data_IF_307507692919
#
_entry.id   IF_307507692919
#
_cell.length_a   1.000
_cell.length_b   1.000
_cell.length_c   1.000
_cell.angle_alpha   90.00
_cell.angle_beta   90.00
_cell.angle_gamma   90.00
#
_symmetry.space_group_name_H-M   'P 1'
#
loop_
_entity.id
_entity.type
_entity.pdbx_description
1 polymer ?
#
# COMPACT_ATOMS: atom_id res chain seq x y z
N UNK A 1 28.82 -13.05 90.96
CA UNK A 1 28.02 -12.70 90.51
C UNK A 1 28.17 -12.08 89.30
N UNK A 2 28.86 -12.48 88.48
CA UNK A 2 28.12 -13.01 87.10
C UNK A 2 27.63 -11.57 86.27
N UNK A 3 28.10 -11.61 85.24
CA UNK A 3 27.23 -10.93 84.15
C UNK A 3 26.57 -9.80 83.64
N UNK A 4 26.72 -8.67 82.53
CA UNK A 4 27.08 -8.99 80.93
C UNK A 4 27.42 -7.66 80.74
N UNK A 5 28.73 -7.28 79.74
CA UNK A 5 28.92 -7.56 78.12
C UNK A 5 27.74 -6.50 77.66
N UNK A 6 28.79 -5.57 77.14
CA UNK A 6 28.83 -5.14 75.53
C UNK A 6 27.68 -5.13 74.86
N UNK A 7 27.47 -3.90 74.29
CA UNK A 7 26.69 -3.36 73.07
C UNK A 7 27.72 -2.71 72.47
N UNK A 8 27.92 -3.44 71.73
CA UNK A 8 28.69 -3.11 70.08
C UNK A 8 27.50 -3.56 69.21
N UNK A 9 27.38 -3.45 67.73
CA UNK A 9 26.66 -3.56 66.97
C UNK A 9 24.83 -3.65 67.08
N UNK A 10 24.26 -3.28 66.02
CA UNK A 10 24.19 -3.00 65.08
C UNK A 10 23.18 -2.16 64.16
N UNK A 11 23.15 -1.05 63.39
CA UNK A 11 22.66 -0.22 62.48
C UNK A 11 22.91 -1.30 61.33
N UNK A 12 21.77 -1.96 61.07
CA UNK A 12 21.26 -2.32 59.95
C UNK A 12 20.60 -1.27 59.17
N UNK A 13 21.11 -0.99 58.48
CA UNK A 13 21.16 -0.25 57.13
C UNK A 13 20.63 -1.27 56.46
N UNK A 14 19.26 -1.42 56.19
CA UNK A 14 19.11 -2.16 54.85
C UNK A 14 19.09 -1.15 53.67
N UNK A 15 20.48 -1.28 53.11
CA UNK A 15 20.82 -0.93 51.84
C UNK A 15 19.55 -1.70 50.81
N UNK A 16 18.28 -1.39 50.80
CA UNK A 16 18.24 -2.12 48.95
C UNK A 16 18.74 -1.92 47.74
N UNK A 17 19.70 -2.60 47.69
CA UNK A 17 20.79 -2.53 46.69
C UNK A 17 19.51 -3.26 45.48
N UNK A 18 18.73 -1.99 44.91
CA UNK A 18 18.60 -2.14 43.87
C UNK A 18 19.91 -2.33 42.84
N UNK A 19 19.65 -3.95 42.79
CA UNK A 19 20.84 -4.25 41.81
C UNK A 19 19.84 -3.72 40.73
N UNK A 20 20.99 -2.60 39.73
CA UNK A 20 21.03 -2.33 38.79
C UNK A 20 20.97 -3.32 37.69
N UNK A 21 19.61 -4.18 37.50
CA UNK A 21 19.29 -4.57 35.98
C UNK A 21 20.21 -4.12 35.26
N UNK A 22 21.18 -5.15 34.60
CA UNK A 22 22.41 -4.84 33.35
C UNK A 22 21.25 -3.41 32.76
N UNK A 23 21.75 -2.88 32.48
CA UNK A 23 21.15 -1.87 31.43
C UNK A 23 21.38 -2.10 30.24
N UNK A 24 20.12 -2.77 30.11
CA UNK A 24 19.87 -3.82 28.76
C UNK A 24 20.04 -2.70 27.08
N UNK A 25 20.98 -2.63 26.47
CA UNK A 25 21.00 -1.63 25.54
C UNK A 25 20.29 -2.07 24.61
N UNK A 26 18.15 -1.46 25.16
CA UNK A 26 17.77 -1.49 24.17
C UNK A 26 17.97 -0.63 22.64
N UNK A 27 18.09 0.43 23.23
CA UNK A 27 18.51 1.20 21.71
C UNK A 27 19.03 1.66 21.11
N UNK A 28 20.13 0.43 20.75
CA UNK A 28 20.80 -0.04 19.39
C UNK A 28 20.37 -1.16 19.29
N UNK A 29 19.62 -1.91 19.65
CA UNK A 29 19.31 -3.46 19.12
C UNK A 29 17.70 -3.11 18.44
N UNK A 30 16.86 -1.79 19.08
CA UNK A 30 15.51 -1.82 18.25
C UNK A 30 15.80 -1.03 16.55
N UNK A 31 16.56 -0.54 16.81
CA UNK A 31 17.02 0.22 15.29
C UNK A 31 16.74 -0.86 13.99
N UNK A 32 16.06 -0.74 13.13
CA UNK A 32 15.85 -1.15 11.97
C UNK A 32 14.33 -1.47 11.47
N UNK A 33 13.80 -2.05 10.68
CA UNK A 33 12.59 -2.95 10.24
C UNK A 33 12.28 -3.72 11.15
N UNK A 34 11.17 -4.12 11.81
CA UNK A 34 10.54 -4.88 12.24
C UNK A 34 9.24 -5.61 12.18
N UNK A 35 8.30 -6.68 11.30
CA UNK A 35 7.15 -7.35 10.83
C UNK A 35 6.51 -7.74 12.19
N UNK A 36 5.22 -7.74 12.22
CA UNK A 36 4.58 -8.56 13.09
C UNK A 36 4.33 -9.66 12.45
N UNK A 37 4.61 -10.62 13.30
CA UNK A 37 3.80 -12.10 13.11
C UNK A 37 2.73 -12.99 13.65
N UNK A 38 2.92 -12.48 15.08
CA UNK A 38 1.91 -13.60 16.06
C UNK A 38 1.42 -12.28 16.92
N UNK A 39 0.59 -12.81 18.34
CA UNK A 39 0.48 -12.64 19.27
C UNK A 39 0.14 -13.79 20.28
N UNK A 40 0.21 -13.66 21.60
CA UNK A 40 0.20 -14.52 22.46
C UNK A 40 -0.21 -14.37 23.87
N UNK A 41 -1.06 -14.89 24.32
CA UNK A 41 -2.01 -16.02 23.31
C UNK A 41 -3.28 -15.13 22.45
N UNK A 42 -3.15 -16.33 21.04
CA UNK A 42 -3.68 -15.77 20.34
C UNK A 42 -5.36 -15.38 20.64
N UNK A 43 -5.82 -14.18 20.20
CA UNK A 43 -7.15 -13.57 20.57
C UNK A 43 -8.27 -14.06 19.69
N UNK A 44 -9.04 -14.45 19.78
CA UNK A 44 -10.13 -14.97 18.62
C UNK A 44 -10.88 -14.00 18.38
N UNK A 45 -11.13 -13.85 16.60
CA UNK A 45 -11.79 -12.49 16.44
C UNK A 45 -11.12 -11.10 16.34
N UNK A 46 -9.85 -11.01 16.72
CA UNK A 46 -8.81 -10.25 16.31
C UNK A 46 -8.42 -9.83 14.99
N UNK A 47 -8.34 -9.81 13.72
CA UNK A 47 -8.28 -9.15 12.82
C UNK A 47 -7.48 -7.95 12.82
N UNK A 48 -5.82 -8.63 13.28
CA UNK A 48 -4.64 -7.79 13.10
C UNK A 48 -4.51 -7.66 11.56
N UNK A 49 -4.81 -6.48 11.38
CA UNK A 49 -4.28 -5.71 9.75
C UNK A 49 -2.72 -6.36 10.32
N UNK A 50 -2.17 -6.84 9.21
CA UNK A 50 -0.59 -6.82 9.39
C UNK A 50 0.41 -5.31 9.60
N UNK A 51 1.36 -5.18 10.08
CA UNK A 51 1.93 -3.86 10.93
C UNK A 51 3.13 -4.30 11.15
N UNK A 52 4.01 -3.03 11.06
CA UNK A 52 5.60 -2.79 11.44
C UNK A 52 5.96 -2.17 12.23
N UNK A 53 7.14 -1.92 12.33
CA UNK A 53 7.80 -0.64 12.88
C UNK A 53 9.07 -0.42 12.39
N UNK A 54 9.61 0.65 12.37
CA UNK A 54 10.80 1.22 11.40
C UNK A 54 11.43 2.04 12.67
N UNK A 55 12.53 1.78 13.00
CA UNK A 55 12.71 2.52 14.61
C UNK A 55 14.26 3.26 14.12
N UNK A 56 14.73 4.49 13.95
CA UNK A 56 16.19 5.65 14.14
C UNK A 56 16.64 5.77 15.11
N UNK A 57 18.12 6.13 14.85
CA UNK A 57 18.71 6.80 16.14
C UNK A 57 18.21 8.12 16.40
N UNK A 58 17.52 8.94 16.02
CA UNK A 58 16.86 10.00 16.26
C UNK A 58 15.42 10.07 17.29
N UNK A 59 14.90 9.49 17.57
CA UNK A 59 13.48 8.69 17.89
C UNK A 59 12.33 8.97 17.28
N UNK A 60 12.68 9.01 15.82
CA UNK A 60 11.76 8.65 14.82
C UNK A 60 11.47 7.15 14.56
N UNK A 61 9.61 6.79 14.09
CA UNK A 61 9.30 5.24 14.45
C UNK A 61 8.48 5.28 13.28
N UNK A 62 8.37 4.81 12.01
CA UNK A 62 7.74 4.82 11.35
C UNK A 62 6.90 3.33 11.57
N UNK A 63 5.43 3.82 11.62
CA UNK A 63 4.66 2.47 11.82
C UNK A 63 4.00 2.05 10.64
N UNK A 64 4.02 1.17 10.20
CA UNK A 64 3.04 0.88 8.68
C UNK A 64 2.16 -0.44 8.77
N UNK A 65 0.89 -0.23 8.11
CA UNK A 65 -0.11 0.82 7.08
C UNK A 65 0.37 2.18 7.90
N UNK A 66 0.19 2.21 8.97
CA UNK A 66 0.40 3.71 9.56
C UNK A 66 -0.95 3.74 10.35
N UNK A 67 -1.66 5.04 10.79
CA UNK A 67 -2.62 5.26 11.84
C UNK A 67 -3.94 5.56 10.87
N UNK A 68 -4.93 4.74 11.35
CA UNK A 68 -5.88 4.57 10.50
C UNK A 68 -7.50 4.93 11.36
N UNK A 69 -8.26 5.94 11.49
CA UNK A 69 -9.57 5.89 11.94
C UNK A 69 -10.92 5.51 11.23
N UNK A 70 -11.54 4.68 11.30
CA UNK A 70 -12.93 4.59 10.70
C UNK A 70 -14.09 5.51 11.22
N UNK A 71 -14.44 6.42 10.74
CA UNK A 71 -15.61 6.94 11.14
C UNK A 71 -16.99 6.42 10.29
N UNK A 72 -17.37 6.10 10.94
CA UNK A 72 -19.08 5.39 11.07
C UNK A 72 -19.71 6.03 9.91
N UNK A 73 -20.63 5.50 9.13
CA UNK A 73 -22.06 6.25 8.26
C UNK A 73 -22.56 6.80 9.01
N UNK A 74 -22.99 8.28 8.47
CA UNK A 74 -23.73 8.93 9.14
C UNK A 74 -25.40 9.21 7.75
N UNK A 75 -26.23 9.77 8.40
CA UNK A 75 -26.82 10.15 7.07
C UNK A 75 -26.56 11.18 6.04
N UNK A 76 -25.62 11.83 6.22
CA UNK A 76 -25.20 12.62 5.00
C UNK A 76 -23.80 12.14 4.29
N UNK A 77 -23.38 11.18 5.17
CA UNK A 77 -22.11 10.71 4.89
C UNK A 77 -21.86 9.21 4.73
N UNK A 78 -20.78 8.65 3.82
CA UNK A 78 -21.21 7.14 4.12
C UNK A 78 -19.82 6.78 4.86
N UNK A 79 -19.63 5.86 5.40
CA UNK A 79 -18.22 5.17 6.19
C UNK A 79 -17.11 5.51 5.12
N UNK A 80 -16.29 6.27 6.19
CA UNK A 80 -15.16 6.91 5.59
C UNK A 80 -13.70 6.24 6.62
N UNK A 81 -12.60 6.22 5.88
CA UNK A 81 -11.57 5.75 6.89
C UNK A 81 -10.54 6.95 6.73
N UNK A 82 -10.04 7.26 7.28
CA UNK A 82 -9.20 8.67 7.88
C UNK A 82 -8.11 8.04 8.42
N UNK A 83 -6.86 8.30 7.35
CA UNK A 83 -5.44 7.75 7.20
C UNK A 83 -4.53 9.22 8.00
N UNK A 84 -4.43 8.83 8.87
CA UNK A 84 -2.98 10.15 9.73
C UNK A 84 -1.72 10.23 9.81
N UNK A 85 -1.12 9.36 8.68
CA UNK A 85 0.10 9.06 8.29
C UNK A 85 0.97 7.55 9.14
N UNK A 86 2.21 7.60 8.65
CA UNK A 86 3.16 6.18 9.23
C UNK A 86 4.18 6.75 9.66
N UNK A 87 4.60 8.17 10.05
CA UNK A 87 5.69 8.78 10.69
C UNK A 87 5.40 9.19 11.85
N UNK A 88 5.99 9.08 13.11
CA UNK A 88 5.78 9.13 14.40
C UNK A 88 6.86 9.51 15.37
N UNK A 89 6.63 9.09 16.51
CA UNK A 89 8.04 8.94 17.45
C UNK A 89 8.30 7.89 18.37
N UNK A 90 9.33 7.45 18.88
CA UNK A 90 9.47 6.24 19.89
C UNK A 90 10.03 6.93 21.16
N UNK A 91 10.03 6.30 21.85
CA UNK A 91 11.49 6.26 23.36
C UNK A 91 11.71 5.54 23.98
N UNK A 92 12.68 5.04 24.69
CA UNK A 92 12.61 3.92 25.45
C UNK A 92 12.85 4.33 26.97
N UNK A 93 12.32 3.83 27.83
CA UNK A 93 12.52 4.46 29.28
C UNK A 93 12.25 3.09 30.48
N UNK A 94 13.37 2.45 31.04
CA UNK A 94 13.59 1.52 31.58
C UNK A 94 13.54 -0.05 30.98
N UNK A 95 12.56 -0.72 30.88
CA UNK A 95 12.14 -1.65 29.87
C UNK A 95 10.94 -1.81 29.56
N UNK A 96 10.49 -0.41 29.14
CA UNK A 96 9.04 0.24 28.18
C UNK A 96 9.24 0.92 26.86
N UNK A 97 9.26 -0.25 25.86
CA UNK A 97 9.04 0.73 24.57
C UNK A 97 7.62 1.95 24.30
N UNK A 98 7.71 2.69 24.09
CA UNK A 98 6.80 3.82 24.30
C UNK A 98 6.43 4.59 22.89
N UNK A 99 5.61 4.18 21.74
CA UNK A 99 5.11 4.63 19.95
C UNK A 99 4.16 6.23 20.17
N UNK A 100 4.09 7.05 20.14
CA UNK A 100 3.14 7.70 19.87
C UNK A 100 2.34 7.63 19.48
N UNK A 101 0.78 7.79 19.51
CA UNK A 101 -0.08 7.17 18.79
C UNK A 101 -0.55 8.62 17.87
N UNK A 102 -0.92 8.60 17.28
CA UNK A 102 -1.29 9.55 16.12
C UNK A 102 -3.20 10.06 16.04
N UNK A 103 -3.91 9.05 16.46
CA UNK A 103 -5.24 9.00 16.48
C UNK A 103 -5.32 9.85 17.85
N UNK A 104 -5.15 8.91 18.59
CA UNK A 104 -5.72 9.04 20.38
C UNK A 104 -4.70 10.44 20.79
N UNK A 105 -3.65 10.43 20.01
CA UNK A 105 -2.48 11.90 20.38
C UNK A 105 -2.03 11.35 21.79
N UNK A 106 -1.88 9.93 22.40
CA UNK A 106 -1.15 9.36 23.26
C UNK A 106 0.16 8.59 23.48
N UNK A 107 0.87 8.27 23.86
CA UNK A 107 2.05 7.54 24.17
C UNK A 107 1.45 6.07 24.42
N UNK A 108 1.59 4.94 23.82
CA UNK A 108 1.29 3.42 23.88
C UNK A 108 2.47 3.18 24.66
N UNK A 109 2.59 2.54 25.32
CA UNK A 109 3.59 1.95 26.35
C UNK A 109 3.52 0.39 26.15
N UNK A 110 4.80 -0.35 26.03
CA UNK A 110 4.47 -1.93 26.22
C UNK A 110 5.96 -2.39 26.86
N UNK A 111 5.77 -3.67 27.22
CA UNK A 111 6.99 -3.75 28.24
C UNK A 111 7.96 -4.30 26.88
N UNK A 112 9.21 -4.59 27.13
CA UNK A 112 10.17 -5.33 26.39
C UNK A 112 10.51 -6.50 26.86
N UNK A 113 10.10 -7.81 26.45
CA UNK A 113 9.95 -8.73 27.16
C UNK A 113 11.53 -9.17 26.90
N UNK A 114 11.75 -9.73 25.12
CA UNK A 114 12.74 -9.82 24.75
C UNK A 114 13.29 -8.81 23.25
N UNK A 115 14.28 -8.40 23.10
CA UNK A 115 14.83 -8.30 21.90
C UNK A 115 16.60 -8.25 21.53
N UNK A 116 16.55 -9.46 20.41
CA UNK A 116 17.87 -9.36 19.59
C UNK A 116 18.09 -8.99 18.37
N UNK A 117 18.63 -9.48 17.98
CA UNK A 117 19.23 -8.99 16.49
C UNK A 117 17.73 -9.58 15.16
N UNK A 118 16.82 -10.89 15.77
CA UNK A 118 15.80 -11.29 14.87
C UNK A 118 15.07 -11.11 15.82
N UNK A 119 14.84 -10.97 16.66
CA UNK A 119 13.34 -10.72 17.48
C UNK A 119 13.35 -9.95 18.79
N UNK A 120 11.61 -9.82 18.33
CA UNK A 120 11.20 -8.31 19.66
C UNK A 120 10.09 -8.62 20.15
N UNK A 121 9.89 -9.15 21.26
CA UNK A 121 8.44 -9.28 22.01
C UNK A 121 8.24 -8.06 22.72
N UNK A 122 7.06 -7.82 22.60
CA UNK A 122 6.25 -6.21 23.27
C UNK A 122 5.29 -7.10 24.28
N UNK A 123 5.22 -7.10 25.51
CA UNK A 123 3.87 -7.21 25.88
C UNK A 123 3.07 -5.97 26.07
N UNK A 124 1.64 -5.53 25.25
CA UNK A 124 0.65 -4.96 25.97
C UNK A 124 0.41 -4.97 27.20
N UNK A 125 -0.87 -4.05 27.79
CA UNK A 125 -1.08 -3.59 28.69
C UNK A 125 -1.97 -4.74 28.95
N UNK A 126 -2.79 -5.65 28.06
CA UNK A 126 -4.47 -6.53 28.00
C UNK A 126 -3.47 -7.93 27.96
N UNK A 127 -2.23 -7.74 28.90
CA UNK A 127 -1.58 -9.15 28.95
C UNK A 127 -0.75 -10.15 27.45
N UNK A 128 -1.01 -9.42 26.75
CA UNK A 128 -0.52 -10.15 24.98
C UNK A 128 0.22 -9.31 25.04
N UNK A 129 1.33 -10.94 24.38
CA UNK A 129 2.48 -10.57 23.86
C UNK A 129 2.58 -10.61 22.36
N UNK A 130 2.93 -9.78 21.44
CA UNK A 130 3.22 -9.55 20.69
C UNK A 130 4.38 -9.78 19.93
N UNK A 131 5.13 -10.62 19.06
CA UNK A 131 6.40 -11.15 18.35
C UNK A 131 6.24 -10.56 17.35
N UNK A 132 7.81 -9.88 16.87
CA UNK A 132 8.16 -9.56 15.26
C UNK A 132 9.74 -9.54 15.25
N UNK A 133 9.61 -9.88 13.52
CA UNK A 133 10.92 -10.29 12.96
C UNK A 133 11.47 -8.93 13.01
N UNK A 134 12.97 -9.58 12.76
CA UNK A 134 13.78 -7.97 12.09
C UNK A 134 13.66 -8.50 10.54
N UNK A 135 13.35 -7.35 9.47
CA UNK A 135 13.89 -7.59 8.27
C UNK A 135 14.45 -7.32 7.96
N UNK A 136 15.35 -8.78 7.48
CA UNK A 136 16.54 -8.28 5.92
C UNK A 136 16.42 -7.89 4.94
N UNK A 137 16.35 -6.76 4.21
CA UNK A 137 15.96 -6.55 2.73
C UNK A 137 17.54 -7.02 1.89
N UNK A 138 16.88 -8.03 1.06
CA UNK A 138 17.78 -8.10 -0.27
C UNK A 138 17.44 -6.65 -1.13
N UNK A 139 17.95 -5.91 -1.10
CA UNK A 139 17.94 -4.59 -1.98
C UNK A 139 18.74 -4.91 -3.16
N UNK A 140 16.84 -5.40 -4.42
CA UNK A 140 17.43 -5.14 -5.88
C UNK A 140 17.73 -3.86 -6.35
N UNK A 141 18.81 -3.05 -6.29
CA UNK A 141 19.16 -1.50 -6.64
C UNK A 141 19.28 -1.65 -7.92
N UNK A 142 18.85 -2.96 -9.08
CA UNK A 142 18.92 -3.17 -10.42
C UNK A 142 17.96 -2.33 -10.91
N UNK A 143 16.40 -2.79 -10.21
CA UNK A 143 15.09 -2.51 -10.68
C UNK A 143 14.59 -1.11 -10.28
N UNK A 144 14.52 -0.02 -10.95
CA UNK A 144 14.04 0.90 -10.91
C UNK A 144 13.10 1.51 -11.52
N UNK A 145 11.87 2.00 -11.07
CA UNK A 145 10.54 2.43 -11.94
C UNK A 145 10.53 4.26 -11.62
N UNK A 146 9.67 4.88 -12.63
CA UNK A 146 9.31 5.87 -12.42
C UNK A 146 7.78 6.07 -12.51
N UNK A 147 7.27 5.51 -12.23
CA UNK A 147 5.98 5.19 -12.04
C UNK A 147 5.18 3.78 -11.03
N UNK A 148 4.38 4.28 -10.31
CA UNK A 148 3.70 3.24 -9.51
C UNK A 148 2.31 3.87 -9.68
N UNK A 149 1.46 2.47 -9.60
CA UNK A 149 -0.12 2.63 -9.92
C UNK A 149 -0.45 1.48 -8.99
N UNK A 150 -1.95 2.28 -8.09
CA UNK A 150 -2.21 1.11 -7.41
C UNK A 150 -3.65 2.07 -7.64
N UNK A 151 -4.65 0.28 -7.59
CA UNK A 151 -5.60 0.00 -7.71
C UNK A 151 -6.67 -0.42 -6.62
N UNK A 152 -7.65 -0.25 -6.37
CA UNK A 152 -8.35 -0.92 -5.31
C UNK A 152 -10.01 -1.14 -5.44
N UNK A 153 -10.54 -2.73 -5.94
CA UNK A 153 -11.52 -2.76 -6.23
C UNK A 153 -12.37 -2.91 -5.28
N UNK A 154 -14.01 -2.95 -5.53
CA UNK A 154 -15.12 -3.00 -4.57
C UNK A 154 -14.76 -4.26 -3.62
N UNK A 155 -15.19 -4.62 -2.52
CA UNK A 155 -15.70 -5.91 -1.79
C UNK A 155 -16.89 -5.82 -0.87
N UNK A 156 -17.22 -6.24 -0.49
CA UNK A 156 -18.66 -6.90 0.20
C UNK A 156 -19.27 -5.35 1.03
N UNK A 157 -18.52 -5.12 1.68
CA UNK A 157 -18.39 -3.65 2.59
C UNK A 157 -18.10 -2.63 1.90
N UNK A 158 -17.81 -1.62 2.94
CA UNK A 158 -17.03 -0.43 2.66
C UNK A 158 -16.08 0.06 2.16
N UNK A 159 -15.19 -1.03 1.93
CA UNK A 159 -13.95 -0.55 1.39
C UNK A 159 -13.54 0.19 0.09
N UNK A 160 -12.82 1.13 0.61
CA UNK A 160 -12.18 2.14 -0.36
C UNK A 160 -11.70 1.83 -1.59
N UNK A 161 -13.11 2.20 -2.64
CA UNK A 161 -12.63 2.27 -3.72
C UNK A 161 -12.19 2.76 -4.62
N UNK A 162 -10.66 3.30 -5.06
CA UNK A 162 -9.55 4.52 -5.96
C UNK A 162 -8.30 3.55 -6.33
N UNK A 163 -7.87 4.94 -7.11
CA UNK A 163 -6.82 4.51 -7.54
C UNK A 163 -6.26 5.41 -7.71
N UNK A 164 -4.79 5.24 -7.53
CA UNK A 164 -3.46 6.32 -7.51
C UNK A 164 -2.37 6.15 -7.99
N UNK A 165 -1.72 7.14 -9.18
CA UNK A 165 -0.70 6.85 -10.06
C UNK A 165 0.55 7.69 -9.31
N UNK A 166 1.49 7.70 -9.03
CA UNK A 166 2.05 8.28 -8.56
C UNK A 166 3.94 8.27 -9.18
N UNK A 167 4.01 9.48 -9.63
CA UNK A 167 5.51 9.31 -10.69
C UNK A 167 6.31 9.89 -10.16
N UNK A 168 7.86 9.68 -10.75
CA UNK A 168 8.87 10.08 -10.05
C UNK A 168 9.24 11.92 -10.12
N UNK A 169 8.67 12.64 -11.01
CA UNK A 169 8.47 14.04 -11.25
C UNK A 169 7.38 14.78 -9.87
N UNK A 170 7.00 13.75 -9.33
CA UNK A 170 5.81 13.88 -8.03
C UNK A 170 4.59 14.21 -8.41
N UNK A 171 4.01 13.93 -9.76
CA UNK A 171 2.84 13.93 -10.30
C UNK A 171 2.24 13.08 -9.80
N UNK A 172 0.89 13.39 -9.26
CA UNK A 172 -0.55 12.13 -8.72
C UNK A 172 -1.46 12.44 -9.38
N UNK A 173 -1.94 11.65 -9.56
CA UNK A 173 -3.63 11.12 -10.59
C UNK A 173 -4.27 10.12 -9.85
N UNK A 174 -5.06 10.87 -9.15
CA UNK A 174 -6.54 10.03 -8.60
C UNK A 174 -7.62 10.52 -8.65
N UNK A 175 -8.17 9.10 -8.49
CA UNK A 175 -9.56 8.35 -9.10
C UNK A 175 -10.06 7.62 -7.46
N UNK A 176 -11.23 8.34 -7.15
CA UNK A 176 -11.59 7.58 -5.72
C UNK A 176 -13.42 7.43 -6.37
N UNK A 177 -13.94 6.47 -6.19
CA UNK A 177 -15.33 5.86 -6.94
C UNK A 177 -15.91 6.20 -5.57
N UNK A 178 -15.71 5.37 -4.76
CA UNK A 178 -16.74 5.49 -3.46
C UNK A 178 -15.89 4.90 -1.79
N UNK A 179 -16.78 5.21 -0.95
CA UNK A 179 -16.00 5.07 0.58
C UNK A 179 -14.66 5.47 1.11
N UNK A 180 -14.92 6.51 -0.14
CA UNK A 180 -13.19 7.48 -0.21
C UNK A 180 -13.91 8.88 0.67
N UNK A 181 -12.86 9.67 1.68
CA UNK A 181 -12.89 10.86 1.93
C UNK A 181 -12.64 11.61 1.27
N UNK A 182 -12.68 11.52 -0.63
CA UNK A 182 -12.91 12.41 -1.56
C UNK A 182 -13.24 11.68 -3.09
N UNK A 183 -14.60 12.04 -3.34
CA UNK A 183 -14.32 10.76 -4.80
C UNK A 183 -14.50 11.86 -6.19
N UNK A 184 -14.09 11.45 -7.34
CA UNK A 184 -13.99 12.00 -8.40
C UNK A 184 -12.48 11.56 -8.77
N UNK A 185 -11.78 12.66 -10.01
CA UNK A 185 -10.92 12.52 -10.43
C UNK A 185 -9.96 13.70 -10.30
N UNK A 186 -8.72 13.69 -9.64
CA UNK A 186 -8.04 14.85 -9.16
C UNK A 186 -6.49 14.53 -9.62
N UNK A 187 -5.96 15.52 -9.79
CA UNK A 187 -4.12 15.58 -10.17
C UNK A 187 -3.83 16.39 -8.40
N UNK A 188 -2.60 16.08 -8.24
CA UNK A 188 -1.63 16.76 -7.29
C UNK A 188 -0.32 16.70 -7.85
N UNK A 189 0.20 17.13 -6.53
CA UNK A 189 2.32 16.89 -6.83
C UNK A 189 2.51 16.31 -5.09
N UNK A 190 3.55 15.95 -5.23
CA UNK A 190 4.82 15.52 -3.91
C UNK A 190 6.00 16.11 -4.98
N UNK A 191 6.95 15.90 -3.70
CA UNK A 191 8.27 16.64 -3.84
C UNK A 191 8.71 15.22 -4.30
N UNK A 192 10.11 15.21 -5.41
CA UNK A 192 10.92 14.35 -5.68
C UNK A 192 11.38 13.45 -4.47
N UNK A 193 11.89 14.04 -3.54
CA UNK A 193 12.58 13.44 -2.39
C UNK A 193 11.29 12.38 -1.59
N UNK A 194 10.31 12.85 -1.28
CA UNK A 194 9.04 11.86 -1.04
C UNK A 194 8.89 10.46 -2.23
N UNK A 195 8.89 11.08 -3.63
CA UNK A 195 8.93 9.94 -4.15
C UNK A 195 9.98 8.70 -4.01
N UNK A 196 11.53 9.48 -3.92
CA UNK A 196 12.53 8.62 -3.61
C UNK A 196 12.25 7.75 -2.29
N UNK A 197 11.85 8.40 -1.33
CA UNK A 197 11.22 7.99 -0.01
C UNK A 197 10.62 6.44 -0.44
N UNK A 198 9.45 6.44 -1.32
CA UNK A 198 8.30 5.36 -2.06
C UNK A 198 9.15 4.36 -2.56
N UNK A 199 9.97 4.85 -3.40
CA UNK A 199 10.96 3.90 -4.26
C UNK A 199 11.54 3.07 -3.67
N UNK A 200 12.94 3.90 -2.63
CA UNK A 200 13.62 3.18 -1.58
C UNK A 200 12.74 1.64 -0.75
N UNK A 201 11.25 2.44 -0.19
CA UNK A 201 10.49 1.43 0.82
C UNK A 201 10.39 -0.05 -0.37
N UNK A 202 9.44 0.45 -1.63
CA UNK A 202 9.61 -0.52 -2.54
C UNK A 202 10.55 -1.63 -3.08
N UNK A 203 11.78 -1.34 -3.15
CA UNK A 203 13.33 -1.81 -3.60
C UNK A 203 13.43 -2.76 -2.74
N UNK A 204 13.26 -2.48 -1.05
CA UNK A 204 13.29 -3.35 -0.14
C UNK A 204 12.42 -4.22 0.44
N UNK A 205 11.16 -4.34 -0.34
CA UNK A 205 10.62 -5.72 -0.62
C UNK A 205 10.93 -6.67 -1.64
N UNK A 206 11.46 -6.02 -2.66
CA UNK A 206 11.90 -6.79 -3.76
C UNK A 206 10.95 -7.41 -4.75
N UNK A 207 10.11 -6.48 -5.11
CA UNK A 207 8.74 -6.68 -5.58
C UNK A 207 8.76 -7.18 -7.14
N UNK A 208 10.12 -6.85 -7.58
CA UNK A 208 10.52 -7.73 -8.96
C UNK A 208 10.55 -9.19 -8.64
N UNK A 209 10.42 -9.60 -7.75
CA UNK A 209 10.69 -11.43 -7.23
C UNK A 209 8.91 -11.82 -6.55
N UNK A 210 7.84 -10.56 -6.37
CA UNK A 210 6.81 -11.23 -5.96
C UNK A 210 6.17 -12.01 -7.20
N UNK A 211 5.20 -12.78 -7.36
CA UNK A 211 4.24 -13.45 -7.96
C UNK A 211 3.19 -12.43 -8.78
N UNK A 212 3.27 -12.53 -9.65
CA UNK A 212 2.14 -11.75 -10.51
C UNK A 212 0.72 -11.65 -9.92
N UNK A 213 0.45 -13.07 -9.57
CA UNK A 213 -1.11 -12.78 -8.78
C UNK A 213 -1.11 -13.70 -7.06
N UNK A 214 -1.84 -12.97 -6.10
CA UNK A 214 -2.22 -13.94 -5.05
C UNK A 214 -3.45 -13.69 -4.76
N UNK A 215 -4.16 -14.89 -4.27
CA UNK A 215 -5.41 -15.08 -4.54
C UNK A 215 -5.85 -16.15 -3.49
N UNK A 216 -6.69 -15.77 -2.19
CA UNK A 216 -7.64 -16.45 -1.63
C UNK A 216 -8.49 -16.91 -2.24
N UNK A 217 -8.82 -18.04 -1.45
CA UNK A 217 -9.76 -19.33 -1.30
C UNK A 217 -11.18 -18.62 -1.32
N UNK A 218 -11.66 -17.84 -1.00
CA UNK A 218 -12.75 -17.08 -0.06
C UNK A 218 -13.42 -16.55 -0.97
N UNK A 219 -14.29 -15.55 -1.11
CA UNK A 219 -15.08 -14.51 -1.72
C UNK A 219 -14.88 -13.06 -0.70
N UNK A 220 -15.74 -12.27 -1.69
CA UNK A 220 -15.72 -10.61 -0.79
C UNK A 220 -14.93 -9.58 -0.31
N UNK A 221 -13.72 -10.33 -0.45
CA UNK A 221 -12.50 -9.21 -0.14
C UNK A 221 -12.22 -8.68 -1.38
N UNK A 222 -11.68 -7.58 -1.15
CA UNK A 222 -11.23 -6.56 -1.84
C UNK A 222 -9.55 -7.27 -2.35
N UNK A 223 -9.07 -6.77 -4.07
CA UNK A 223 -8.51 -6.39 -4.36
C UNK A 223 -7.83 -5.61 -4.69
N UNK A 224 -6.31 -5.48 -4.32
CA UNK A 224 -5.35 -4.62 -5.11
C UNK A 224 -4.52 -4.82 -5.89
N UNK A 225 -4.68 -4.07 -6.68
CA UNK A 225 -3.58 -3.90 -8.35
C UNK A 225 -2.59 -3.00 -8.22
N UNK A 226 -1.13 -3.78 -8.14
CA UNK A 226 -0.06 -2.82 -8.47
C UNK A 226 0.68 -2.86 -9.72
N UNK A 227 1.11 -1.66 -9.95
CA UNK A 227 1.60 -1.86 -11.48
C UNK A 227 3.01 -0.60 -11.40
N UNK A 228 4.07 -1.41 -11.71
CA UNK A 228 5.39 -0.28 -11.91
C UNK A 228 5.78 -0.42 -12.81
N UNK A 229 5.98 0.90 -13.69
CA UNK A 229 6.28 1.21 -14.67
C UNK A 229 7.54 2.33 -15.13
N UNK A 230 8.33 2.08 -15.89
CA UNK A 230 9.58 2.92 -16.64
C UNK A 230 9.34 3.51 -18.03
N UNK A 231 9.74 4.49 -18.35
CA UNK A 231 10.17 4.96 -19.54
C UNK A 231 8.56 4.24 -20.51
N UNK A 232 6.90 4.35 -19.69
CA UNK A 232 6.08 3.43 -20.39
C UNK A 232 5.87 2.24 -20.53
N UNK A 233 7.05 1.51 -19.66
CA UNK A 233 6.85 0.17 -20.03
C UNK A 233 6.80 -0.70 -18.50
N UNK A 234 5.95 -1.60 -18.51
CA UNK A 234 5.28 -1.85 -17.56
C UNK A 234 6.17 -2.93 -17.34
N UNK A 235 6.95 -3.02 -16.28
CA UNK A 235 8.02 -3.77 -15.35
C UNK A 235 7.34 -5.23 -14.51
N UNK A 236 6.68 -5.12 -13.64
CA UNK A 236 5.88 -5.68 -13.08
C UNK A 236 4.26 -5.34 -12.55
N UNK A 237 3.40 -6.06 -12.81
CA UNK A 237 2.50 -6.36 -11.64
C UNK A 237 1.53 -7.77 -11.34
N UNK A 238 1.22 -6.69 -10.14
CA UNK A 238 0.95 -7.77 -8.83
C UNK A 238 -0.37 -7.29 -8.50
N UNK A 239 -1.67 -8.37 -8.41
CA UNK A 239 -2.82 -8.93 -8.07
C UNK A 239 -2.82 -9.15 -6.85
N UNK A 240 -3.41 -8.94 -6.16
CA UNK A 240 -3.89 -9.52 -4.64
C UNK A 240 -5.09 -9.13 -3.87
N UNK A 241 -6.06 -10.48 -4.21
CA UNK A 241 -6.83 -11.02 -3.69
C UNK A 241 -7.25 -11.11 -2.13
N UNK A 242 -7.96 -10.57 -1.17
CA UNK A 242 -7.92 -10.77 -0.14
C UNK A 242 -6.67 -11.10 1.22
N UNK A 243 -5.63 -10.04 0.46
CA UNK A 243 -4.37 -9.94 1.24
C UNK A 243 -3.40 -10.71 1.52
N UNK A 244 -3.66 -11.53 0.21
CA UNK A 244 -2.51 -13.27 0.33
C UNK A 244 -1.13 -12.84 -0.05
N UNK A 245 -0.56 -11.69 -0.56
CA UNK A 245 0.82 -11.24 -0.95
C UNK A 245 1.41 -11.05 0.29
N UNK A 246 3.03 -11.30 0.29
CA UNK A 246 3.93 -11.29 0.92
C UNK A 246 3.53 -9.48 2.27
N UNK A 247 3.42 -10.01 3.58
CA UNK A 247 2.72 -8.98 4.65
C UNK A 247 3.61 -7.35 4.34
N UNK A 248 5.43 -7.56 4.53
CA UNK A 248 6.51 -6.80 4.16
C UNK A 248 6.07 -5.64 2.37
N UNK A 249 5.11 -6.49 1.37
CA UNK A 249 4.38 -5.48 0.28
C UNK A 249 3.16 -4.79 0.39
N UNK A 250 2.29 -5.74 1.33
CA UNK A 250 0.98 -4.51 2.23
C UNK A 250 1.06 -3.95 2.53
N UNK A 251 1.74 -3.51 3.92
CA UNK A 251 2.26 -2.67 4.61
C UNK A 251 2.68 -1.47 3.83
N UNK A 252 3.67 -1.75 3.14
CA UNK A 252 4.08 -0.30 2.32
C UNK A 252 2.78 -0.20 1.19
N UNK A 253 2.09 -0.73 0.81
CA UNK A 253 1.37 -0.30 -0.91
C UNK A 253 0.09 0.53 0.62
N UNK A 254 -0.52 -0.48 0.90
CA UNK A 254 -1.54 0.31 1.99
C UNK A 254 -1.55 1.93 2.17
N UNK A 255 -0.38 2.94 2.78
CA UNK A 255 -0.42 3.87 2.59
C UNK A 255 -0.40 4.75 1.84
N UNK A 256 -0.05 4.42 0.38
CA UNK A 256 -0.10 4.98 -0.47
C UNK A 256 -1.76 5.20 -1.37
N UNK A 257 -2.16 4.21 -1.06
CA UNK A 257 -3.86 4.21 -1.17
C UNK A 257 -4.31 5.50 -0.85
N UNK A 258 -4.03 5.60 0.63
CA UNK A 258 -4.62 7.32 1.61
C UNK A 258 -3.92 8.66 1.03
N UNK A 259 -2.49 7.94 0.39
CA UNK A 259 -2.01 9.51 0.43
C UNK A 259 -2.46 10.75 -0.53
N UNK A 260 -3.58 10.85 -1.16
CA UNK A 260 -4.70 11.73 -1.09
C UNK A 260 -5.05 12.35 -0.35
N UNK A 261 -4.93 12.02 0.67
CA UNK A 261 -5.65 12.33 2.38
C UNK A 261 -4.93 13.51 2.73
N UNK A 262 -3.56 13.41 2.10
CA UNK A 262 -2.30 14.04 2.58
C UNK A 262 -1.52 15.22 1.88
N UNK A 263 -2.01 15.38 0.52
CA UNK A 263 -1.48 16.30 -0.29
C UNK A 263 -3.06 16.55 -0.73
N UNK A 264 -2.63 18.37 -1.27
CA UNK A 264 -3.43 19.57 -1.89
C UNK A 264 -3.58 18.62 -3.36
N UNK A 265 -5.26 18.37 -3.16
CA UNK A 265 -6.07 17.75 -4.24
C UNK A 265 -6.64 19.28 -5.62
N UNK A 266 -6.56 18.49 -6.68
CA UNK A 266 -7.04 19.73 -7.74
C UNK A 266 -7.93 18.89 -8.55
N UNK A 267 -9.22 19.10 -8.45
CA UNK A 267 -10.33 18.37 -9.69
C UNK A 267 -9.44 18.01 -10.92
N UNK A 268 -9.36 17.46 -11.42
CA UNK A 268 -9.01 16.97 -12.91
C UNK A 268 -10.40 16.80 -14.00
N UNK A 269 -10.55 17.97 -14.33
CA UNK A 269 -11.50 18.36 -15.91
C UNK A 269 -11.71 17.50 -16.90
N UNK A 270 -9.88 17.18 -17.13
CA UNK A 270 -9.46 16.36 -18.14
C UNK A 270 -9.48 14.94 -18.31
N UNK A 271 -9.50 14.25 -16.99
CA UNK A 271 -9.65 13.09 -17.07
C UNK A 271 -10.68 12.09 -17.66
N UNK A 272 -10.72 11.04 -18.65
CA UNK A 272 -11.76 10.60 -18.81
C UNK A 272 -11.67 8.99 -18.46
N UNK A 273 -13.10 8.81 -18.34
CA UNK A 273 -13.36 7.77 -17.05
C UNK A 273 -13.48 6.58 -18.05
N UNK A 274 -12.64 5.79 -17.63
CA UNK A 274 -12.47 4.47 -18.37
C UNK A 274 -12.70 3.11 -17.44
N UNK A 275 -12.44 3.38 -16.34
CA UNK A 275 -12.38 2.40 -15.12
C UNK A 275 -13.29 1.76 -14.95
N UNK A 276 -14.17 1.46 -15.34
CA UNK A 276 -15.75 0.79 -15.01
C UNK A 276 -15.55 -0.28 -16.26
N UNK A 277 -15.00 0.29 -17.53
CA UNK A 277 -14.36 -0.29 -18.42
C UNK A 277 -13.79 -1.69 -17.90
N UNK A 278 -13.96 -2.83 -18.41
CA UNK A 278 -13.66 -4.56 -18.30
C UNK A 278 -12.23 -4.54 -19.61
N UNK A 279 -11.53 -3.20 -19.38
CA UNK A 279 -10.70 -3.19 -20.83
C UNK A 279 -9.78 -4.11 -20.93
N UNK A 280 -10.16 -4.93 -22.32
CA UNK A 280 -9.26 -5.90 -22.55
C UNK A 280 -9.00 -5.53 -24.08
N UNK A 281 -8.18 -6.50 -25.05
CA UNK A 281 -7.54 -6.48 -26.15
C UNK A 281 -8.39 -8.21 -26.68
N UNK A 282 -9.78 -7.40 -27.84
CA UNK A 282 -9.77 -8.89 -28.51
C UNK A 282 -8.82 -8.89 -29.83
N UNK A 283 -9.06 -10.36 -30.06
CA UNK A 283 -8.12 -10.30 -31.35
C UNK A 283 -8.87 -11.84 -31.81
N UNK A 284 -9.59 -11.93 -32.29
CA UNK A 284 -10.60 -13.52 -32.81
C UNK A 284 -11.17 -13.85 -31.70
N UNK A 285 -10.62 -15.16 -31.65
CA UNK A 285 -10.85 -15.71 -30.23
C UNK A 285 -9.83 -15.86 -29.48
N UNK A 286 -9.11 -14.64 -29.31
CA UNK A 286 -8.21 -14.51 -28.15
C UNK A 286 -8.06 -13.46 -27.56
N UNK A 287 -7.64 -13.11 -25.81
CA UNK A 287 -8.21 -11.98 -25.10
C UNK A 287 -6.75 -11.86 -24.69
N UNK A 288 -6.38 -10.62 -23.87
CA UNK A 288 -5.46 -9.65 -23.46
C UNK A 288 -6.32 -9.32 -22.62
N UNK A 289 -6.08 -9.50 -20.56
CA UNK A 289 -6.60 -8.73 -19.94
C UNK A 289 -5.39 -7.75 -19.56
N UNK A 290 -6.04 -6.53 -19.35
CA UNK A 290 -5.47 -5.31 -18.19
C UNK A 290 -5.65 -6.06 -17.02
N UNK A 291 -4.65 -6.02 -15.61
CA UNK A 291 -4.99 -5.59 -14.40
C UNK A 291 -6.04 -4.55 -14.33
N UNK A 292 -6.91 -3.75 -13.17
CA UNK A 292 -7.04 -2.36 -12.43
C UNK A 292 -6.22 -1.56 -12.36
N UNK A 293 -4.78 -1.75 -12.51
CA UNK A 293 -3.81 -0.61 -12.15
C UNK A 293 -3.22 -0.50 -13.73
N UNK A 294 -2.97 -1.95 -14.79
CA UNK A 294 -2.81 -1.28 -15.91
C UNK A 294 -3.67 -0.68 -16.57
N UNK A 295 -5.19 -1.14 -16.07
CA UNK A 295 -6.33 0.00 -16.91
C UNK A 295 -6.11 1.50 -16.44
N UNK A 296 -5.86 1.82 -15.39
CA UNK A 296 -5.96 3.21 -14.64
C UNK A 296 -4.61 4.07 -15.40
N UNK A 297 -3.35 2.94 -15.78
CA UNK A 297 -2.11 3.52 -16.17
C UNK A 297 -2.70 3.62 -17.82
N UNK A 298 -3.04 2.97 -18.55
CA UNK A 298 -3.42 3.55 -20.27
C UNK A 298 -4.58 4.43 -19.96
N UNK A 299 -5.92 4.47 -18.62
CA UNK A 299 -6.72 5.65 -18.87
C UNK A 299 -5.60 6.80 -18.69
N UNK A 300 -4.83 7.30 -17.67
CA UNK A 300 -4.14 8.17 -17.39
C UNK A 300 -3.13 8.50 -19.19
N UNK A 301 -2.68 7.47 -19.94
CA UNK A 301 -2.23 7.75 -21.09
C UNK A 301 -3.16 8.31 -21.90
N UNK A 302 -4.11 7.99 -22.33
CA UNK A 302 -5.17 8.02 -23.06
C UNK A 302 -6.09 9.84 -22.72
N UNK A 303 -5.79 10.00 -21.38
CA UNK A 303 -6.62 11.32 -21.09
C UNK A 303 -5.54 12.45 -21.93
N UNK A 304 -4.53 11.89 -21.55
CA UNK A 304 -3.08 13.02 -22.10
C UNK A 304 -2.66 12.94 -23.60
N UNK A 305 -3.38 12.21 -23.86
CA UNK A 305 -2.66 11.82 -25.60
C UNK A 305 -3.95 12.73 -26.39
N UNK A 306 -3.27 12.71 -27.56
CA UNK A 306 -3.82 14.05 -28.63
C UNK A 306 -4.72 13.26 -29.09
N UNK A 307 -6.02 13.85 -30.03
CA UNK A 307 -6.57 13.62 -30.63
C UNK A 307 -6.31 13.06 -32.06
N UNK A 308 -6.87 12.89 -33.28
CA UNK A 308 -6.29 12.27 -34.64
C UNK A 308 -7.47 12.33 -35.38
N UNK A 309 -7.57 12.61 -36.98
CA UNK A 309 -7.96 11.56 -37.93
C UNK A 309 -7.59 10.58 -38.62
N UNK A 310 -6.26 10.42 -38.41
CA UNK A 310 -5.25 9.48 -39.07
C UNK A 310 -6.05 8.18 -38.86
N UNK A 311 -6.24 7.40 -39.90
CA UNK A 311 -6.66 6.25 -40.23
C UNK A 311 -5.68 5.18 -40.05
N UNK A 312 -6.04 4.20 -39.03
CA UNK A 312 -5.54 2.54 -38.76
C UNK A 312 -6.60 1.88 -39.60
N UNK A 313 -5.24 0.55 -39.19
CA UNK A 313 -6.50 -0.73 -39.06
C UNK A 313 -5.99 -1.47 -37.70
N UNK A 314 -7.28 -2.06 -37.27
CA UNK A 314 -7.44 -1.87 -36.18
C UNK A 314 -7.26 -3.36 -35.97
N UNK A 315 -6.18 -3.97 -34.93
CA UNK A 315 -5.70 -5.15 -34.75
C UNK A 315 -6.51 -5.29 -33.79
N UNK A 316 -7.33 -5.16 -32.88
CA UNK A 316 -7.98 -5.60 -31.40
C UNK A 316 -8.89 -4.70 -31.70
N UNK A 317 -10.31 -5.24 -30.94
CA UNK A 317 -11.77 -4.69 -31.28
C UNK A 317 -12.39 -5.47 -30.27
N UNK A 318 -12.88 -4.57 -29.17
CA UNK A 318 -13.59 -4.64 -28.16
C UNK A 318 -14.87 -4.55 -28.08
N UNK A 319 -15.96 -5.21 -27.92
CA UNK A 319 -17.50 -4.60 -27.75
C UNK A 319 -17.98 -4.73 -26.82
N UNK A 320 -18.43 -3.85 -26.15
CA UNK A 320 -19.24 -3.60 -24.89
C UNK A 320 -20.78 -3.83 -24.51
N UNK A 321 -20.98 -4.18 -23.45
CA UNK A 321 -22.15 -4.06 -23.15
C UNK A 321 -22.97 -2.82 -22.79
N UNK A 322 -24.48 -2.69 -23.18
CA UNK A 322 -25.00 -1.27 -22.91
C UNK A 322 -25.20 -0.47 -21.71
N UNK A 323 -24.12 -1.11 -20.84
CA UNK A 323 -24.60 -0.29 -19.42
C UNK A 323 -22.70 0.62 -19.21
N UNK A 324 -22.33 0.50 -20.75
CA UNK A 324 -20.84 1.38 -20.43
C UNK A 324 -21.26 2.98 -21.20
N UNK A 325 -20.78 3.61 -21.11
CA UNK A 325 -20.93 4.88 -21.83
C UNK A 325 -19.99 4.62 -23.18
N UNK A 326 -18.86 3.69 -23.33
CA UNK A 326 -18.25 3.43 -24.27
C UNK A 326 -19.16 1.77 -25.10
N UNK A 327 -19.32 1.87 -26.19
CA UNK A 327 -19.72 0.91 -26.76
C UNK A 327 -18.97 0.32 -27.54
N UNK A 328 -17.56 0.78 -28.20
CA UNK A 328 -16.45 -0.45 -28.94
C UNK A 328 -14.88 1.07 -28.35
N UNK A 329 -13.97 -0.51 -28.54
CA UNK A 329 -12.59 0.07 -28.97
C UNK A 329 -11.97 -0.55 -29.94
N UNK A 330 -11.61 0.39 -30.79
CA UNK A 330 -10.87 -0.09 -31.88
C UNK A 330 -8.91 0.29 -31.58
N UNK A 331 -8.24 -0.85 -31.67
CA UNK A 331 -6.65 -0.36 -31.67
C UNK A 331 -5.82 -0.90 -32.26
N UNK A 332 -4.90 -0.68 -32.76
CA UNK A 332 -3.40 -1.25 -33.47
C UNK A 332 -2.29 -1.30 -32.04
N UNK A 333 -2.55 -0.78 -31.19
CA UNK A 333 -1.94 -0.94 -30.23
C UNK A 333 -1.45 0.81 -29.68
N UNK A 334 -1.36 1.90 -30.71
CA UNK A 334 -0.89 3.17 -30.52
C UNK A 334 -2.28 3.72 -30.90
N UNK A 335 -2.74 3.75 -31.96
CA UNK A 335 -4.29 4.50 -32.15
C UNK A 335 -5.06 3.97 -31.12
N UNK A 336 -6.13 4.50 -30.74
CA UNK A 336 -7.18 4.24 -29.87
C UNK A 336 -8.47 4.53 -30.56
N UNK A 337 -8.91 4.15 -30.85
CA UNK A 337 -10.89 4.53 -31.76
C UNK A 337 -11.75 4.57 -30.37
N UNK A 338 -11.83 5.14 -30.00
CA UNK A 338 -13.29 4.89 -28.79
C UNK A 338 -14.34 5.29 -29.50
N UNK A 339 -15.50 4.36 -29.30
CA UNK A 339 -16.85 4.45 -29.61
C UNK A 339 -17.63 4.44 -28.20
N UNK A 340 -18.33 6.09 -28.29
CA UNK A 340 -19.37 5.92 -27.45
C UNK A 340 -20.99 5.75 -27.97
N UNK A 341 -21.89 5.26 -26.58
CA UNK A 341 -23.08 4.97 -26.67
C UNK A 341 -23.71 5.40 -28.13
N UNK A 342 -23.91 6.40 -28.18
CA UNK A 342 -23.94 7.53 -29.42
C UNK A 342 -23.58 7.02 -30.19
N UNK A 343 -22.78 6.35 -30.97
CA UNK A 343 -21.86 5.93 -32.23
C UNK A 343 -21.10 7.47 -32.34
N UNK A 344 -21.02 7.94 -32.05
CA UNK A 344 -19.79 9.46 -32.38
C UNK A 344 -18.43 8.03 -32.00
N UNK A 345 -17.20 9.32 -32.30
CA UNK A 345 -16.35 8.10 -32.07
C UNK A 345 -15.20 9.22 -32.40
N UNK A 346 -13.75 8.77 -30.75
CA UNK A 346 -12.96 9.55 -30.92
C UNK A 346 -11.45 8.82 -31.23
N UNK A 347 -10.81 9.39 -31.98
CA UNK A 347 -9.71 8.32 -32.15
C UNK A 347 -8.05 9.00 -31.17
N UNK A 348 -7.73 8.03 -30.53
CA UNK A 348 -6.64 8.52 -29.40
C UNK A 348 -5.25 8.54 -30.21
N UNK A 349 -4.04 9.51 -30.46
CA UNK A 349 -2.66 8.53 -30.55
C UNK A 349 -2.08 9.00 -29.26
N UNK A 350 -1.68 7.50 -29.01
CA UNK A 350 -0.61 7.65 -27.64
C UNK A 350 0.77 7.56 -27.82
N UNK A 351 1.11 7.90 -29.55
CA UNK A 351 2.90 8.35 -29.71
C UNK A 351 3.20 6.95 -29.90
N UNK A 352 3.11 6.02 -29.12
CA UNK A 352 3.94 5.02 -29.11
C UNK A 352 2.28 3.63 -29.04
N UNK A 353 2.83 2.30 -29.37
CA UNK A 353 2.49 1.42 -29.52
C UNK A 353 2.44 0.92 -27.55
N UNK A 354 1.27 1.12 -27.50
CA UNK A 354 1.16 0.13 -25.90
C UNK A 354 1.10 -1.36 -25.71
N UNK A 355 0.68 -1.84 -26.75
CA UNK A 355 0.50 -3.71 -26.75
C UNK A 355 2.08 -3.87 -26.83
N UNK A 356 2.71 -3.62 -27.79
CA UNK A 356 3.92 -4.16 -28.34
C UNK A 356 5.23 -3.41 -27.19
N UNK A 357 5.04 -2.45 -26.94
CA UNK A 357 5.84 -1.98 -25.49
C UNK A 357 5.89 -2.60 -24.53
N UNK A 358 4.71 -2.96 -23.84
CA UNK A 358 4.29 -3.81 -22.94
C UNK A 358 4.38 -5.19 -22.88
N UNK A 359 4.45 -5.95 -24.33
CA UNK A 359 4.96 -7.59 -24.64
C UNK A 359 3.31 -7.75 -23.86
N UNK A 360 2.45 -7.10 -24.17
CA UNK A 360 0.97 -7.77 -23.82
C UNK A 360 0.79 -8.88 -24.70
N UNK A 361 0.91 -9.42 -25.70
CA UNK A 361 0.22 -10.56 -26.66
C UNK A 361 0.89 -11.62 -25.94
N UNK A 362 1.68 -11.88 -25.14
CA UNK A 362 2.48 -12.81 -24.59
C UNK A 362 1.86 -13.50 -23.14
N UNK A 363 0.77 -12.59 -23.28
CA UNK A 363 -0.88 -12.91 -21.89
C UNK A 363 -1.58 -13.09 -22.95
N UNK A 364 -1.85 -13.74 -23.90
CA UNK A 364 -2.76 -14.09 -24.91
C UNK A 364 -3.59 -15.23 -24.35
N UNK A 365 -4.74 -15.40 -23.75
CA UNK A 365 -5.68 -16.51 -23.12
C UNK A 365 -6.90 -16.98 -24.33
N UNK A 366 -7.34 -18.07 -24.88
CA UNK A 366 -8.46 -18.26 -25.12
C UNK A 366 -9.88 -17.25 -24.35
N UNK A 367 -10.46 -16.53 -24.69
CA UNK A 367 -11.87 -16.51 -24.60
C UNK A 367 -12.75 -17.08 -23.99
N UNK A 368 -12.43 -18.27 -23.35
CA UNK A 368 -13.24 -19.17 -23.12
C UNK A 368 -12.70 -19.80 -21.74
N UNK A 369 -11.17 -19.52 -21.38
CA UNK A 369 -10.77 -19.85 -20.05
C UNK A 369 -10.93 -18.57 -18.76
N UNK A 370 -12.04 -17.80 -18.97
CA UNK A 370 -12.10 -16.75 -18.32
C UNK A 370 -13.64 -17.26 -17.39
#
# INVERSE_FOLDING_TARGET
>A
MTKNYKYIFLLLLTLISCEKKPTKNYENIILGDWIFEKEIPKIENHFYTDFGYSFDKNGNCESKPGYFETKDKTEKEERKTIFYGTKTKYKIEGDSLYIFNLVSKKWNASKIIEINSKTLKLKSNKEVVLEFSKLNFKVNEKVDFDKIIISKSPCFGSCPINDIEINKNGEIYYYGAFYNSQNGYFKSKIKASEFNEIEKSLKKVNFSNLKDNYTANWTDDQEVSVTFVKNNKILKSITDYGRQSPKSFRINIEPLTYLYQKIKLEEDKTAKDFQYINLRFEKGNKIINLTSSEIFFLSNLLSKSITTSKSFKAKFITNYDTDYDVSRIETDGRFFKIFSKNKNSVTYDLGFNFIEKNELTKRQNLKNDE
#
